data_IF_765452530490
#
_entry.id   IF_765452530490
#
_cell.length_a   1.000
_cell.length_b   1.000
_cell.length_c   1.000
_cell.angle_alpha   90.00
_cell.angle_beta   90.00
_cell.angle_gamma   90.00
#
_symmetry.space_group_name_H-M   'P 1'
#
loop_
_entity.id
_entity.type
_entity.pdbx_description
1 polymer ?
#
# COMPACT_ATOMS: atom_id res chain seq x y z
N UNK A 1 3.12 -22.18 6.18
CA UNK A 1 2.98 -21.36 5.06
C UNK A 1 3.28 -21.63 3.77
N UNK A 2 2.04 -21.42 2.70
CA UNK A 2 2.47 -21.24 1.53
C UNK A 2 3.21 -20.19 1.56
N UNK A 3 4.44 -20.48 -0.16
CA UNK A 3 4.81 -19.61 -0.40
C UNK A 3 4.06 -18.26 -0.69
N UNK A 4 3.02 -18.64 -1.84
CA UNK A 4 2.22 -17.73 -2.62
C UNK A 4 1.80 -16.58 -1.21
N UNK A 5 1.44 -17.18 0.15
CA UNK A 5 1.24 -16.43 1.05
C UNK A 5 2.07 -14.93 1.52
N UNK A 6 3.57 -16.32 1.17
CA UNK A 6 4.85 -14.91 2.13
C UNK A 6 4.49 -14.29 0.73
N UNK A 7 5.06 -14.70 -0.15
CA UNK A 7 5.20 -13.49 -1.42
C UNK A 7 3.90 -12.21 -1.39
N UNK A 8 2.60 -12.50 -1.35
CA UNK A 8 1.89 -11.54 -0.81
C UNK A 8 2.23 -10.53 0.72
N UNK A 9 2.43 -10.83 1.53
CA UNK A 9 2.78 -10.42 2.94
C UNK A 9 4.13 -9.39 2.55
N UNK A 10 4.75 -9.39 1.80
CA UNK A 10 6.06 -9.04 1.14
C UNK A 10 5.23 -7.70 0.30
N UNK A 11 4.74 -7.75 -0.51
CA UNK A 11 4.17 -6.82 -1.47
C UNK A 11 3.60 -5.84 -0.46
N UNK A 12 2.70 -6.79 0.30
CA UNK A 12 1.81 -5.56 0.97
C UNK A 12 3.02 -4.72 2.42
N UNK A 13 4.04 -5.31 2.81
CA UNK A 13 4.73 -4.49 3.60
C UNK A 13 5.23 -3.84 3.17
N UNK A 14 5.85 -3.56 1.69
CA UNK A 14 6.53 -2.82 0.50
C UNK A 14 5.60 -1.87 0.39
N UNK A 15 4.26 -1.95 0.03
CA UNK A 15 3.35 -0.83 -0.04
C UNK A 15 2.93 0.07 1.15
N UNK A 16 2.80 -0.70 2.22
CA UNK A 16 2.46 0.46 3.75
C UNK A 16 3.93 1.12 3.99
N UNK A 17 4.95 0.46 4.22
CA UNK A 17 6.08 1.40 4.13
C UNK A 17 6.36 2.30 3.47
N UNK A 18 6.47 2.23 2.06
CA UNK A 18 6.29 3.23 1.28
C UNK A 18 4.50 4.38 1.42
N UNK A 19 3.43 4.19 1.66
CA UNK A 19 2.33 4.60 2.01
C UNK A 19 2.53 5.42 3.29
N UNK A 20 3.93 5.05 3.93
CA UNK A 20 3.79 5.32 5.74
C UNK A 20 4.96 6.42 5.77
N UNK A 21 6.11 5.98 4.75
CA UNK A 21 7.57 6.89 4.80
C UNK A 21 7.80 7.95 3.71
N UNK A 22 6.91 7.77 2.50
CA UNK A 22 7.09 8.72 1.60
C UNK A 22 6.10 9.81 1.27
N UNK A 23 6.60 11.48 1.29
CA UNK A 23 6.26 12.72 1.50
C UNK A 23 5.13 12.70 0.25
N UNK A 24 4.71 12.08 -0.92
CA UNK A 24 4.29 11.42 -1.75
C UNK A 24 3.63 10.37 -1.96
N UNK A 25 2.46 9.99 -1.32
CA UNK A 25 2.03 8.32 -1.05
C UNK A 25 0.47 9.03 -1.44
N UNK A 26 0.79 9.13 -2.66
CA UNK A 26 -0.28 8.95 -3.62
C UNK A 26 -0.10 7.80 -4.30
N UNK A 27 -1.94 6.91 -4.72
CA UNK A 27 -1.35 5.91 -5.41
C UNK A 27 -0.63 5.77 -6.84
N UNK A 28 -0.39 6.75 -7.85
CA UNK A 28 0.04 6.35 -8.85
C UNK A 28 1.70 6.34 -8.25
N UNK A 29 1.93 7.33 -7.61
CA UNK A 29 3.37 7.34 -7.42
C UNK A 29 4.17 6.32 -6.62
N UNK A 30 3.31 5.93 -5.67
CA UNK A 30 3.46 4.52 -5.01
C UNK A 30 3.86 3.14 -5.62
N UNK A 31 2.63 3.23 -6.67
CA UNK A 31 2.77 2.00 -7.82
C UNK A 31 4.10 2.42 -8.98
N UNK A 32 4.50 3.68 -9.05
CA UNK A 32 5.87 3.66 -9.77
C UNK A 32 6.73 2.82 -8.87
N UNK A 33 6.84 3.19 -7.74
CA UNK A 33 8.46 2.57 -6.89
C UNK A 33 8.16 1.71 -6.29
N UNK A 34 6.56 0.73 -6.50
CA UNK A 34 6.77 -0.66 -6.44
C UNK A 34 6.54 -1.45 -7.53
N UNK A 35 6.80 -1.05 -8.15
CA UNK A 35 6.56 -1.49 -9.60
C UNK A 35 5.10 -2.30 -9.46
N UNK A 36 4.23 -2.40 -8.99
CA UNK A 36 2.95 -2.80 -8.82
C UNK A 36 1.90 -2.13 -9.93
N UNK A 37 0.89 -2.71 -10.17
CA UNK A 37 -0.06 -1.75 -10.74
C UNK A 37 -1.08 -0.56 -9.21
N UNK A 38 -1.29 0.12 -9.91
CA UNK A 38 -2.50 0.96 -9.19
C UNK A 38 -3.51 0.36 -8.26
N UNK A 39 -4.09 -0.66 -8.77
CA UNK A 39 -5.50 -1.40 -8.31
C UNK A 39 -4.67 -2.22 -6.89
N UNK A 40 -3.39 -2.83 -7.30
CA UNK A 40 -2.89 -3.48 -6.19
C UNK A 40 -2.70 -2.94 -5.23
N UNK A 41 -2.28 -1.68 -5.22
CA UNK A 41 -1.55 -0.81 -4.02
C UNK A 41 -2.88 -0.01 -3.72
N UNK A 42 -3.86 0.38 -4.59
CA UNK A 42 -4.93 0.52 -3.77
C UNK A 42 -6.01 -0.43 -2.77
N UNK A 43 -6.05 -1.59 -3.33
CA UNK A 43 -6.59 -2.82 -2.60
C UNK A 43 -5.31 -2.85 -1.23
N UNK A 44 -4.26 -2.94 -1.20
CA UNK A 44 -3.56 -3.03 -0.17
C UNK A 44 -3.52 -2.13 1.05
N UNK A 45 -3.72 -0.82 0.62
CA UNK A 45 -3.75 0.15 1.11
C UNK A 45 -5.53 0.11 1.69
N UNK A 46 -6.17 -0.19 1.36
CA UNK A 46 -7.75 0.17 1.53
C UNK A 46 -7.59 -1.46 2.81
N UNK A 47 -7.29 -2.22 2.45
CA UNK A 47 -6.71 -3.40 3.61
C UNK A 47 -6.51 -2.90 4.94
N UNK A 48 -5.46 -2.62 4.65
CA UNK A 48 -4.73 -2.17 6.49
C UNK A 48 -5.89 -0.51 6.31
N UNK A 49 -6.40 0.13 5.87
CA UNK A 49 -7.15 1.68 5.77
C UNK A 49 -8.45 1.41 6.12
N UNK A 50 -9.15 -0.16 5.78
CA UNK A 50 -10.56 -0.05 5.76
C UNK A 50 -11.53 0.05 7.15
N UNK A 51 -11.27 0.43 7.87
CA UNK A 51 -11.46 0.95 9.49
C UNK A 51 -10.92 2.17 9.88
N UNK A 52 -10.05 3.05 9.21
CA UNK A 52 -9.71 4.09 9.58
C UNK A 52 -10.05 5.10 8.91
N UNK A 53 -10.89 6.14 9.45
CA UNK A 53 -10.90 7.67 8.66
C UNK A 53 -10.42 8.49 8.69
N UNK A 54 -9.71 8.86 7.77
CA UNK A 54 -8.33 9.95 7.74
C UNK A 54 -9.07 11.49 7.54
N UNK A 55 -9.05 11.72 8.79
CA UNK A 55 -9.47 13.26 9.50
C UNK A 55 -8.24 13.98 8.82
N UNK A 56 -8.22 14.52 7.25
CA UNK A 56 -7.69 15.37 6.68
C UNK A 56 -7.78 17.03 7.14
N UNK A 57 -6.98 17.73 8.37
CA UNK A 57 -7.38 18.90 8.28
C UNK A 57 -6.37 19.08 7.45
N UNK A 58 -6.89 19.98 6.96
CA UNK A 58 -6.52 21.17 5.49
C UNK A 58 -6.31 22.65 5.98
#
# INVERSE_FOLDING_TARGET
>A
MSELQDLQDKKDAIVIDLFLNNQNNTVPNLAKLSGLQEITVHQIINKYLKNKTINARF
#
